data_IF_846446044091
#
_entry.id   IF_846446044091
#
_cell.length_a   1.000
_cell.length_b   1.000
_cell.length_c   1.000
_cell.angle_alpha   90.00
_cell.angle_beta   90.00
_cell.angle_gamma   90.00
#
_symmetry.space_group_name_H-M   'P 1'
#
loop_
_entity.id
_entity.type
_entity.pdbx_description
1 polymer ?
#
# COMPACT_ATOMS: atom_id res chain seq x y z
N UNK A 1 26.61 -42.12 -8.75
CA UNK A 1 24.96 -41.07 -8.49
C UNK A 1 25.59 -39.59 -9.10
N UNK A 2 25.21 -39.21 -10.19
CA UNK A 2 25.78 -38.11 -11.02
C UNK A 2 25.21 -36.95 -10.43
N UNK A 3 25.82 -35.93 -10.10
CA UNK A 3 25.52 -34.35 -9.37
C UNK A 3 25.32 -33.71 -10.90
N UNK A 4 24.25 -33.92 -11.52
CA UNK A 4 23.82 -33.32 -12.98
C UNK A 4 22.11 -33.41 -13.00
N UNK A 5 21.44 -32.30 -11.97
CA UNK A 5 20.31 -31.99 -11.80
C UNK A 5 19.56 -30.75 -11.00
N UNK A 6 20.66 -29.70 -10.94
CA UNK A 6 19.91 -28.49 -9.98
C UNK A 6 20.56 -27.78 -10.93
N UNK A 7 20.64 -27.45 -12.64
CA UNK A 7 20.49 -26.14 -13.21
C UNK A 7 19.76 -24.77 -12.50
N UNK A 8 19.68 -24.37 -12.15
CA UNK A 8 19.03 -22.75 -11.84
C UNK A 8 18.11 -22.66 -12.58
N UNK A 9 16.73 -23.31 -12.72
CA UNK A 9 15.83 -22.07 -13.10
C UNK A 9 15.38 -20.89 -12.71
N UNK A 10 16.29 -20.17 -13.47
CA UNK A 10 15.74 -18.75 -13.37
C UNK A 10 14.42 -18.37 -13.44
N UNK A 11 14.06 -18.60 -12.09
CA UNK A 11 12.64 -18.51 -12.10
C UNK A 11 11.92 -16.88 -12.42
N UNK A 12 11.28 -16.75 -13.65
CA UNK A 12 10.48 -16.09 -14.51
C UNK A 12 10.25 -14.90 -13.63
N UNK A 13 10.32 -13.88 -12.55
CA UNK A 13 9.82 -13.87 -11.99
C UNK A 13 9.44 -12.02 -12.52
N UNK A 14 8.12 -11.58 -12.51
CA UNK A 14 7.81 -10.43 -13.18
C UNK A 14 7.76 -8.91 -11.80
N UNK A 15 9.43 -8.25 -11.95
CA UNK A 15 9.35 -7.04 -10.84
C UNK A 15 8.54 -6.40 -10.18
N UNK A 16 8.45 -6.35 -8.87
CA UNK A 16 7.39 -5.53 -8.40
C UNK A 16 7.67 -3.67 -9.03
N UNK A 17 6.98 -3.66 -9.11
CA UNK A 17 6.96 -1.81 -9.34
C UNK A 17 7.01 -1.34 -8.23
N UNK A 18 8.20 -0.28 -9.19
CA UNK A 18 9.39 0.41 -8.28
C UNK A 18 8.61 1.09 -6.93
N UNK A 19 7.62 1.88 -6.89
CA UNK A 19 6.61 2.31 -6.11
C UNK A 19 6.23 1.44 -5.14
N UNK A 20 5.56 -0.03 -5.48
CA UNK A 20 5.54 -0.87 -4.61
C UNK A 20 6.33 -1.09 -3.60
N UNK A 21 7.54 -1.26 -4.36
CA UNK A 21 9.55 -1.92 -3.03
C UNK A 21 9.47 -0.57 -2.40
N UNK A 22 9.36 0.93 -3.07
CA UNK A 22 9.39 1.76 -1.91
C UNK A 22 9.13 1.72 -1.10
N UNK A 23 7.38 1.43 -1.56
CA UNK A 23 6.75 1.36 0.29
C UNK A 23 6.16 0.30 0.85
N UNK A 24 6.84 -0.97 0.67
CA UNK A 24 7.17 -2.04 1.44
C UNK A 24 8.61 -1.65 1.83
N UNK A 25 9.85 -1.13 1.21
CA UNK A 25 10.80 -0.78 2.15
C UNK A 25 10.60 0.12 3.27
N UNK A 26 9.56 1.05 2.94
CA UNK A 26 8.73 2.00 3.95
C UNK A 26 8.57 1.62 4.95
N UNK A 27 7.36 0.27 4.47
CA UNK A 27 6.20 0.41 5.93
C UNK A 27 7.21 -1.04 6.41
N UNK A 28 8.66 -2.14 6.46
CA UNK A 28 9.86 -2.29 7.30
C UNK A 28 10.20 -2.01 8.16
N UNK A 29 10.62 -0.40 7.39
CA UNK A 29 11.79 0.43 7.99
C UNK A 29 10.62 1.59 8.79
N UNK A 30 9.40 0.94 8.88
CA UNK A 30 8.32 1.70 10.03
C UNK A 30 8.23 3.29 10.01
N UNK A 31 8.51 4.27 8.74
CA UNK A 31 8.54 5.15 8.23
C UNK A 31 7.49 5.34 7.25
N UNK A 32 6.73 4.85 7.39
CA UNK A 32 5.36 5.30 7.04
C UNK A 32 4.23 3.88 7.75
N UNK A 33 2.73 5.04 8.40
CA UNK A 33 1.60 3.74 8.44
C UNK A 33 1.17 2.82 7.27
N UNK A 34 0.22 2.10 7.52
CA UNK A 34 -0.28 0.63 7.13
C UNK A 34 -1.02 1.68 6.14
N UNK A 35 -1.89 2.57 6.60
CA UNK A 35 -2.64 3.37 5.84
C UNK A 35 -2.21 4.41 5.04
N UNK A 36 -0.91 5.16 5.45
CA UNK A 36 -0.31 5.62 4.19
C UNK A 36 0.03 4.81 3.12
N UNK A 37 0.81 3.67 3.45
CA UNK A 37 0.89 2.87 2.34
C UNK A 37 -0.23 2.71 1.60
N UNK A 38 -1.42 1.85 2.28
CA UNK A 38 -2.59 1.87 1.95
C UNK A 38 -3.23 2.42 0.49
N UNK A 39 -2.84 4.42 1.16
CA UNK A 39 -3.32 5.10 0.17
C UNK A 39 -2.09 5.20 -1.10
N UNK A 40 -1.06 5.07 -0.85
CA UNK A 40 -0.19 5.03 -1.54
C UNK A 40 -0.17 3.73 -2.69
N UNK A 41 -0.62 3.07 -2.44
CA UNK A 41 -0.37 1.49 -3.13
C UNK A 41 -1.98 1.85 -4.17
N UNK A 42 -2.97 2.48 -3.32
CA UNK A 42 -4.34 2.58 -4.43
C UNK A 42 -3.81 3.78 -5.06
N UNK A 43 -3.36 5.07 -5.19
CA UNK A 43 -2.75 5.82 -6.00
C UNK A 43 -1.82 5.32 -7.13
N UNK A 44 -0.48 4.74 -6.90
CA UNK A 44 0.39 3.92 -7.58
C UNK A 44 -0.35 3.01 -8.63
N UNK A 45 -1.24 2.09 -8.45
CA UNK A 45 -2.75 1.13 -8.90
C UNK A 45 -3.41 1.98 -10.20
N UNK A 46 -3.38 2.86 -9.54
CA UNK A 46 -4.49 3.75 -10.63
C UNK A 46 -4.09 4.58 -11.57
N UNK A 47 -2.47 4.89 -11.67
CA UNK A 47 -1.95 5.24 -12.70
C UNK A 47 -1.12 3.83 -13.36
N UNK A 48 -0.63 2.82 -12.82
CA UNK A 48 -0.27 1.28 -13.20
C UNK A 48 -0.78 0.70 -14.37
N UNK A 49 -2.35 0.41 -13.73
CA UNK A 49 -3.05 -0.09 -14.21
C UNK A 49 -3.05 -1.58 -14.09
N UNK A 50 -3.50 -2.93 -14.03
CA UNK A 50 -3.75 -4.14 -13.77
C UNK A 50 -2.56 -4.52 -14.22
N UNK A 51 -1.53 -5.87 -13.64
CA UNK A 51 -0.59 -6.25 -14.05
C UNK A 51 -0.29 -6.43 -15.21
N UNK A 52 -0.96 -7.41 -15.92
CA UNK A 52 -1.43 -7.87 -17.48
C UNK A 52 -1.08 -6.78 -18.48
N UNK A 53 -1.25 -5.53 -18.23
CA UNK A 53 -1.19 -4.05 -18.82
C UNK A 53 0.48 -3.82 -18.86
N UNK A 54 1.60 -4.16 -17.84
CA UNK A 54 2.72 -3.62 -17.73
C UNK A 54 3.64 -4.49 -18.84
N UNK A 55 4.45 -3.88 -19.39
CA UNK A 55 5.38 -3.92 -19.71
C UNK A 55 6.38 -5.41 -19.94
N UNK A 56 6.65 -5.60 -18.36
CA UNK A 56 7.21 -6.46 -17.88
C UNK A 56 6.79 -7.70 -17.62
N UNK A 57 5.03 -7.86 -17.40
CA UNK A 57 4.32 -8.34 -17.05
C UNK A 57 4.05 -9.37 -19.03
N UNK A 58 3.93 -8.80 -20.11
CA UNK A 58 3.86 -9.21 -21.37
C UNK A 58 5.05 -9.80 -21.68
N UNK A 59 6.53 -9.29 -21.33
CA UNK A 59 7.80 -9.61 -21.53
C UNK A 59 7.67 -11.19 -20.80
N UNK A 60 7.24 -11.13 -19.57
CA UNK A 60 7.40 -12.37 -19.03
C UNK A 60 6.23 -13.63 -19.14
N UNK A 61 4.94 -13.05 -19.93
CA UNK A 61 4.27 -14.09 -20.47
C UNK A 61 4.35 -14.43 -21.76
N UNK A 62 5.47 -13.73 -22.58
CA UNK A 62 6.03 -14.71 -23.55
C UNK A 62 6.88 -15.83 -23.51
N UNK A 63 7.45 -15.40 -22.47
CA UNK A 63 8.18 -17.25 -21.96
C UNK A 63 7.69 -18.19 -21.08
N UNK A 64 6.85 -17.77 -20.64
CA UNK A 64 5.45 -19.05 -19.42
C UNK A 64 4.70 -19.06 -20.75
N UNK A 65 4.21 -18.60 -22.00
CA UNK A 65 3.39 -19.15 -22.63
C UNK A 65 4.05 -20.03 -23.33
N UNK A 66 3.53 -21.50 -23.61
CA UNK A 66 3.84 -22.76 -24.32
C UNK A 66 3.08 -22.84 -25.50
N UNK A 67 3.39 -23.85 -26.00
CA UNK A 67 3.24 -24.40 -27.90
C UNK A 67 2.17 -24.88 -27.60
N UNK A 68 1.38 -25.57 -26.39
CA UNK A 68 0.41 -26.21 -26.39
C UNK A 68 -0.74 -25.68 -25.09
N UNK A 69 -2.14 -26.29 -25.18
CA UNK A 69 -2.88 -26.39 -24.41
C UNK A 69 -2.41 -27.55 -23.13
N UNK A 70 -2.42 -27.27 -22.22
CA UNK A 70 -1.81 -28.46 -21.07
C UNK A 70 -2.81 -29.01 -20.37
N UNK A 71 -4.88 -28.54 -20.73
CA UNK A 71 -6.00 -29.26 -20.65
C UNK A 71 -5.80 -30.29 -21.45
N UNK A 72 -6.06 -29.73 -22.73
CA UNK A 72 -6.98 -30.24 -24.27
C UNK A 72 -5.47 -31.18 -25.15
N UNK A 73 -4.42 -30.63 -25.20
CA UNK A 73 -3.27 -30.47 -26.12
C UNK A 73 -3.66 -29.46 -27.28
N UNK A 74 -4.66 -28.81 -27.24
CA UNK A 74 -4.39 -27.90 -28.67
C UNK A 74 -3.12 -26.90 -28.99
N UNK A 75 -2.57 -27.58 -29.96
CA UNK A 75 -1.04 -26.60 -30.54
C UNK A 75 -1.55 -25.42 -31.08
N UNK A 76 -0.79 -24.74 -32.25
CA UNK A 76 -0.48 -23.37 -32.45
C UNK A 76 -1.55 -23.18 -33.63
N UNK A 77 -2.36 -23.84 -34.25
CA UNK A 77 -4.07 -22.90 -34.21
C UNK A 77 -4.47 -22.94 -33.22
N UNK A 78 -4.48 -23.29 -32.41
CA UNK A 78 -5.70 -22.42 -31.07
C UNK A 78 -4.73 -21.21 -30.33
N UNK A 79 -5.76 -20.26 -29.87
CA UNK A 79 -5.21 -19.59 -29.55
C UNK A 79 -5.36 -19.20 -28.08
N UNK A 80 -4.07 -19.20 -27.60
CA UNK A 80 -3.63 -19.68 -26.52
C UNK A 80 -3.47 -18.55 -25.20
N UNK A 81 -3.85 -19.01 -23.72
CA UNK A 81 -3.87 -18.06 -22.93
C UNK A 81 -2.53 -18.14 -21.67
N UNK A 82 -2.34 -17.49 -20.94
CA UNK A 82 -1.56 -17.68 -19.51
C UNK A 82 -2.40 -17.26 -18.87
N UNK A 83 -3.58 -18.48 -18.08
CA UNK A 83 -3.92 -18.65 -17.28
C UNK A 83 -3.52 -18.75 -15.37
N UNK A 84 -3.68 -17.48 -14.78
CA UNK A 84 -3.30 -17.75 -13.57
C UNK A 84 -4.36 -19.15 -12.49
N UNK A 85 -3.88 -20.06 -11.53
CA UNK A 85 -4.61 -20.61 -10.75
C UNK A 85 -4.50 -20.25 -9.25
N UNK A 86 -4.25 -18.70 -9.17
CA UNK A 86 -4.37 -18.08 -7.88
C UNK A 86 -4.93 -16.34 -8.29
N UNK A 87 -5.43 -16.24 -7.60
CA UNK A 87 -6.47 -14.73 -7.47
C UNK A 87 -5.26 -13.64 -7.28
N UNK A 88 -5.43 -12.41 -8.27
CA UNK A 88 -4.82 -11.16 -8.10
C UNK A 88 -5.53 -10.66 -6.61
N UNK A 89 -4.69 -10.70 -5.97
CA UNK A 89 -4.87 -10.37 -4.01
C UNK A 89 -5.52 -9.05 -4.16
N UNK A 90 -6.48 -8.89 -3.47
CA UNK A 90 -7.57 -8.39 -3.34
C UNK A 90 -6.95 -7.50 -1.87
N UNK A 91 -6.34 -6.09 -1.51
CA UNK A 91 -5.91 -5.26 -0.36
C UNK A 91 -7.47 -5.34 0.26
N UNK A 92 -8.44 -5.31 0.09
CA UNK A 92 -9.77 -5.87 1.00
C UNK A 92 -9.41 -6.90 1.59
N UNK A 93 -9.74 -7.97 1.39
CA UNK A 93 -9.26 -9.13 1.79
C UNK A 93 -8.24 -9.43 2.95
N UNK A 94 -7.56 -8.78 2.77
CA UNK A 94 -6.20 -8.83 3.42
C UNK A 94 -6.56 -7.59 4.69
N UNK A 95 -7.32 -6.38 4.55
CA UNK A 95 -7.37 -5.59 5.76
C UNK A 95 -8.55 -6.32 6.54
N UNK A 96 -9.47 -6.98 6.27
CA UNK A 96 -10.37 -7.76 6.78
C UNK A 96 -10.08 -8.91 7.28
N UNK A 97 -8.78 -9.53 6.88
CA UNK A 97 -8.35 -10.82 7.88
C UNK A 97 -7.45 -10.87 8.70
N UNK A 98 -6.37 -9.38 8.61
CA UNK A 98 -5.77 -8.43 9.63
C UNK A 98 -6.40 -7.85 11.03
N UNK A 99 -7.56 -7.13 10.62
CA UNK A 99 -8.87 -7.03 11.75
C UNK A 99 -9.31 -8.26 11.92
N UNK A 100 -9.43 -9.32 11.61
CA UNK A 100 -10.26 -10.43 12.27
C UNK A 100 -9.49 -11.76 13.62
N UNK A 101 -8.24 -11.11 12.73
CA UNK A 101 -6.43 -11.74 13.88
C UNK A 101 -6.30 -10.70 14.90
N UNK A 102 -6.96 -9.45 14.81
CA UNK A 102 -6.68 -8.11 15.42
C UNK A 102 -7.45 -8.61 16.62
N UNK A 103 -8.94 -8.96 16.24
CA UNK A 103 -10.04 -8.88 17.45
C UNK A 103 -10.05 -9.96 17.82
N UNK A 104 -8.90 -11.34 17.80
CA UNK A 104 -8.56 -12.37 18.54
C UNK A 104 -7.17 -11.97 19.57
N UNK A 105 -6.91 -11.24 19.55
CA UNK A 105 -5.46 -10.34 20.40
C UNK A 105 -6.38 -9.09 21.78
N UNK A 106 -5.45 -9.74 22.71
CA UNK A 106 -5.67 -8.76 23.58
C UNK A 106 -4.46 -7.76 23.27
N UNK A 107 -5.39 -6.32 23.18
CA UNK A 107 -4.53 -5.20 22.56
C UNK A 107 -4.53 -4.00 23.63
N UNK A 108 -3.61 -3.64 24.31
CA UNK A 108 -3.66 -2.62 24.94
C UNK A 108 -3.84 -1.26 24.32
N UNK A 109 -5.46 -1.03 24.95
CA UNK A 109 -5.87 0.58 23.97
C UNK A 109 -4.78 1.73 24.35
N UNK A 110 -4.71 2.40 22.90
CA UNK A 110 -3.59 3.61 23.12
C UNK A 110 -3.71 4.77 24.27
N UNK A 111 -3.14 5.18 25.16
CA UNK A 111 -2.88 6.41 25.96
C UNK A 111 -2.73 7.05 25.38
N UNK A 112 -3.76 8.13 24.98
CA UNK A 112 -3.76 9.03 24.45
C UNK A 112 -3.42 10.18 25.32
N UNK A 113 -3.86 9.71 26.87
CA UNK A 113 -3.40 10.67 27.55
C UNK A 113 -1.90 10.92 27.93
N UNK A 114 -1.05 10.15 27.91
CA UNK A 114 0.36 9.92 27.94
C UNK A 114 0.81 10.43 26.70
N UNK A 115 0.58 10.01 25.55
CA UNK A 115 0.80 11.13 24.41
C UNK A 115 1.02 12.58 24.49
N UNK A 116 -0.37 12.81 25.07
CA UNK A 116 -0.94 13.85 25.47
C UNK A 116 0.25 14.72 26.29
N UNK A 117 0.31 14.07 27.48
CA UNK A 117 1.34 14.67 28.49
C UNK A 117 2.51 14.64 27.70
N UNK A 118 3.30 14.04 27.17
CA UNK A 118 4.22 13.91 26.37
C UNK A 118 4.48 15.36 25.40
N UNK A 119 3.48 15.80 24.79
CA UNK A 119 3.02 16.67 23.95
C UNK A 119 3.42 18.17 24.92
N UNK A 120 2.87 18.30 26.07
CA UNK A 120 2.86 19.48 26.66
C UNK A 120 4.11 19.60 27.52
N UNK A 121 4.45 19.01 27.73
CA UNK A 121 6.19 18.46 28.56
C UNK A 121 6.98 18.87 27.44
N UNK A 122 6.93 18.56 25.76
CA UNK A 122 7.34 19.35 24.69
C UNK A 122 7.09 20.97 24.75
N UNK A 123 5.88 21.28 25.07
CA UNK A 123 5.79 22.55 25.15
C UNK A 123 6.33 23.81 26.32
N UNK A 124 6.12 22.70 27.45
CA UNK A 124 6.81 23.52 28.34
C UNK A 124 7.83 23.58 29.16
N UNK A 125 8.84 22.37 28.41
CA UNK A 125 10.02 22.69 28.18
C UNK A 125 11.13 24.29 27.47
N UNK A 126 9.93 24.51 26.32
CA UNK A 126 10.36 25.61 26.03
C UNK A 126 10.45 26.83 26.22
N UNK A 127 11.71 27.55 26.80
CA UNK A 127 12.13 28.75 27.16
C UNK A 127 11.69 29.74 26.68
N UNK A 128 10.63 30.84 27.02
CA UNK A 128 10.20 31.87 25.97
C UNK A 128 11.10 32.73 26.23
N UNK A 129 11.70 34.15 25.25
CA UNK A 129 12.28 34.80 24.99
C UNK A 129 11.81 35.85 25.48
N UNK A 130 12.72 36.74 25.63
CA UNK A 130 12.16 38.12 26.15
C UNK A 130 11.63 38.97 24.93
N UNK A 131 10.20 39.05 24.52
CA UNK A 131 10.12 40.00 22.93
C UNK A 131 9.48 41.58 23.38
N UNK A 132 9.17 42.49 22.29
CA UNK A 132 8.82 43.45 22.23
C UNK A 132 7.46 43.42 22.08
N UNK A 133 6.84 44.12 23.11
CA UNK A 133 5.37 44.02 23.15
C UNK A 133 4.99 45.43 23.12
N UNK A 134 3.49 45.76 22.86
CA UNK A 134 2.93 46.97 23.61
C UNK A 134 2.70 47.17 24.99
N UNK A 135 3.23 48.13 25.16
CA UNK A 135 3.02 48.79 26.69
C UNK A 135 1.87 48.97 26.98
N UNK A 136 0.83 49.23 26.51
CA UNK A 136 -0.63 49.14 26.94
C UNK A 136 -1.24 48.11 27.11
N UNK A 137 -1.15 46.75 26.05
CA UNK A 137 -1.93 45.64 26.16
C UNK A 137 -0.80 44.38 25.94
N UNK A 138 0.18 44.68 26.52
CA UNK A 138 1.34 43.49 26.74
C UNK A 138 0.85 42.37 25.11
N UNK A 139 0.29 42.93 23.88
CA UNK A 139 0.67 42.22 22.80
C UNK A 139 1.92 41.96 22.10
N UNK A 140 1.92 41.15 21.68
CA UNK A 140 3.16 40.59 20.69
C UNK A 140 2.84 41.48 19.04
N UNK A 141 1.66 41.69 18.72
CA UNK A 141 1.33 42.38 17.53
C UNK A 141 1.70 43.25 17.70
N UNK A 142 3.02 43.46 17.62
CA UNK A 142 3.68 45.12 17.14
C UNK A 142 4.05 45.49 15.72
N UNK A 143 4.43 46.28 14.74
CA UNK A 143 4.33 46.95 13.92
C UNK A 143 5.58 48.01 13.86
N UNK A 144 7.01 48.06 13.34
CA UNK A 144 7.73 49.11 13.59
C UNK A 144 7.38 49.93 12.02
N UNK A 145 7.27 51.00 12.55
CA UNK A 145 7.29 52.24 11.29
C UNK A 145 8.11 52.96 11.48
N UNK A 146 8.91 52.91 9.86
CA UNK A 146 10.27 53.26 9.52
C UNK A 146 10.39 54.54 9.57
N UNK A 147 9.30 55.43 8.74
CA UNK A 147 9.23 56.44 8.23
C UNK A 147 8.83 57.88 9.71
N UNK A 148 8.32 57.16 10.55
CA UNK A 148 7.74 57.94 11.66
C UNK A 148 8.58 57.59 12.84
N UNK A 149 9.54 56.63 13.15
CA UNK A 149 10.56 55.74 14.28
C UNK A 149 9.42 55.39 15.13
N UNK A 150 8.48 54.80 15.20
CA UNK A 150 7.55 54.67 16.01
C UNK A 150 6.77 53.10 15.65
N UNK A 151 6.48 52.52 16.78
CA UNK A 151 5.66 51.07 16.68
C UNK A 151 4.47 51.56 16.58
N UNK A 152 3.43 50.44 16.31
CA UNK A 152 1.67 50.79 16.14
C UNK A 152 1.47 49.46 16.59
N UNK A 153 0.31 49.28 17.63
CA UNK A 153 -0.18 48.06 17.88
C UNK A 153 -1.03 47.73 17.43
N UNK A 154 -1.10 46.16 16.56
CA UNK A 154 -1.89 45.62 15.49
C UNK A 154 -2.76 44.81 16.39
N UNK A 155 -3.12 44.86 18.15
CA UNK A 155 -3.72 43.53 18.69
C UNK A 155 -5.62 44.15 18.76
N UNK A 156 -6.01 42.80 18.87
CA UNK A 156 -7.55 42.81 18.81
C UNK A 156 -8.21 42.12 20.79
N UNK A 157 -7.37 42.25 21.52
CA UNK A 157 -7.60 41.34 22.49
C UNK A 157 -8.47 41.46 23.31
N UNK A 158 -9.33 43.10 23.15
CA UNK A 158 -10.16 43.59 23.88
C UNK A 158 -11.36 43.35 22.93
N UNK A 159 -11.54 42.83 21.68
CA UNK A 159 -12.71 43.48 20.66
C UNK A 159 -12.31 44.62 20.44
N UNK A 160 -11.81 45.32 20.32
CA UNK A 160 -11.55 46.68 19.40
C UNK A 160 -9.89 46.61 18.93
N UNK A 161 -9.35 47.61 18.17
CA UNK A 161 -7.90 47.62 18.36
C UNK A 161 -7.59 48.58 19.12
N UNK A 162 -6.35 47.81 19.68
CA UNK A 162 -5.55 48.70 20.43
C UNK A 162 -5.03 49.84 19.87
N UNK A 163 -4.56 50.05 18.56
CA UNK A 163 -3.82 51.25 17.67
C UNK A 163 -2.47 52.14 18.30
N UNK A 164 -2.26 51.53 19.17
CA UNK A 164 -1.39 51.97 20.85
C UNK A 164 -0.53 52.78 19.95
N UNK A 165 -0.06 53.81 19.56
CA UNK A 165 1.40 54.38 18.97
C UNK A 165 2.58 54.43 19.64
N UNK A 166 3.56 54.20 19.76
CA UNK A 166 4.67 54.42 20.97
C UNK A 166 6.27 54.43 20.53
N UNK A 167 7.37 54.78 21.02
CA UNK A 167 8.27 55.10 20.38
C UNK A 167 9.47 53.66 21.16
N UNK A 168 9.17 53.42 22.59
CA UNK A 168 9.85 52.45 23.33
C UNK A 168 8.76 51.11 23.88
N UNK A 169 9.10 49.82 22.57
CA UNK A 169 8.01 48.73 23.61
C UNK A 169 8.55 48.40 24.70
N UNK A 170 7.74 48.09 25.46
CA UNK A 170 7.85 47.15 26.55
C UNK A 170 8.15 45.76 26.36
N UNK A 171 8.82 45.12 26.98
CA UNK A 171 9.49 43.56 27.02
C UNK A 171 8.47 42.57 27.69
N UNK A 172 8.15 41.21 26.84
CA UNK A 172 7.69 40.30 27.74
C UNK A 172 7.83 38.88 26.94
N UNK A 173 8.48 38.26 27.96
CA UNK A 173 8.51 36.42 27.75
C UNK A 173 7.39 35.93 26.84
N UNK A 174 7.94 35.40 25.99
CA UNK A 174 7.10 35.00 25.15
C UNK A 174 7.48 33.99 23.70
N UNK A 175 7.08 32.95 23.49
CA UNK A 175 7.62 31.86 22.60
C UNK A 175 7.69 32.86 20.63
N UNK A 176 8.54 32.62 20.46
CA UNK A 176 9.19 32.95 19.29
C UNK A 176 8.27 32.24 18.18
N UNK A 177 8.05 32.66 16.23
CA UNK A 177 7.35 32.00 15.66
C UNK A 177 8.19 30.31 15.55
N UNK A 178 9.94 30.74 15.30
CA UNK A 178 10.75 29.65 15.06
C UNK A 178 10.66 28.38 16.31
N UNK A 179 10.44 29.06 17.43
CA UNK A 179 10.14 28.02 18.73
C UNK A 179 8.83 27.79 18.32
N UNK A 180 7.89 27.97 18.18
CA UNK A 180 6.25 27.20 17.96
C UNK A 180 6.64 26.40 16.75
N UNK A 181 6.70 26.66 16.02
CA UNK A 181 7.41 25.96 14.30
C UNK A 181 8.53 24.51 15.13
N UNK A 182 9.20 25.20 16.08
CA UNK A 182 9.82 23.65 16.56
C UNK A 182 9.08 22.57 17.17
N UNK A 183 8.14 23.28 18.02
CA UNK A 183 7.19 22.65 19.05
C UNK A 183 6.95 22.12 18.37
N UNK A 184 5.54 22.61 17.25
CA UNK A 184 5.04 21.69 16.70
C UNK A 184 5.87 20.46 15.77
N UNK A 185 6.76 20.38 15.21
CA UNK A 185 7.22 19.69 14.42
C UNK A 185 7.85 18.46 15.32
N UNK A 186 8.55 18.65 16.71
CA UNK A 186 8.68 18.01 17.99
C UNK A 186 6.98 17.25 18.28
N UNK A 187 5.99 17.91 18.61
CA UNK A 187 5.19 17.02 19.02
C UNK A 187 4.46 16.33 17.96
N UNK A 188 4.48 16.51 16.55
CA UNK A 188 4.20 16.01 15.43
C UNK A 188 5.00 14.60 15.09
N UNK A 189 6.44 14.61 15.57
CA UNK A 189 7.46 13.95 15.67
C UNK A 189 7.48 12.72 16.30
N UNK A 190 6.71 13.17 17.94
CA UNK A 190 6.67 12.54 18.99
C UNK A 190 5.35 11.44 18.80
N UNK A 191 4.27 11.83 18.21
CA UNK A 191 3.61 11.25 18.05
C UNK A 191 3.39 10.34 16.57
N UNK A 192 4.08 11.08 15.59
CA UNK A 192 4.50 9.98 14.57
C UNK A 192 4.87 8.67 15.38
N UNK A 193 6.07 8.90 16.00
CA UNK A 193 7.00 7.78 16.55
C UNK A 193 5.76 6.67 17.42
N UNK A 194 4.99 7.39 18.11
CA UNK A 194 4.33 6.46 18.77
C UNK A 194 3.66 5.98 17.87
N UNK A 195 2.91 6.45 17.00
CA UNK A 195 2.02 5.52 15.89
C UNK A 195 2.47 4.16 15.30
N UNK A 196 3.80 4.49 15.09
CA UNK A 196 4.67 3.84 13.91
C UNK A 196 4.92 2.85 14.35
N UNK A 197 5.30 2.87 15.48
CA UNK A 197 6.41 1.69 16.59
C UNK A 197 5.36 0.74 17.00
N UNK A 198 3.92 1.17 16.76
CA UNK A 198 2.81 0.15 17.36
C UNK A 198 2.92 -0.94 16.67
N UNK A 199 3.08 -2.17 17.82
CA UNK A 199 3.10 -3.55 17.60
C UNK A 199 1.47 -4.45 16.74
N UNK A 200 0.53 -3.25 17.16
CA UNK A 200 -0.38 -3.65 16.82
C UNK A 200 -1.03 -3.22 15.18
N UNK A 201 -0.25 -2.50 14.78
CA UNK A 201 -0.45 -1.60 13.24
C UNK A 201 -0.47 -3.00 12.48
N UNK A 202 -1.92 -3.43 12.53
CA UNK A 202 -2.76 -4.53 11.87
C UNK A 202 -2.72 -4.11 10.31
N UNK A 203 -2.94 -2.80 10.15
CA UNK A 203 -3.29 -2.34 8.54
C UNK A 203 -1.34 -2.56 8.14
N UNK A 204 -0.39 -2.37 8.75
CA UNK A 204 0.82 -2.71 8.53
C UNK A 204 1.07 -4.02 7.49
N UNK A 205 0.44 -4.81 8.74
CA UNK A 205 0.51 -6.20 8.40
C UNK A 205 -0.21 -6.75 7.25
N UNK A 206 -1.30 -6.21 7.34
CA UNK A 206 -2.22 -6.47 6.13
C UNK A 206 -0.97 -5.87 4.66
N UNK A 207 -1.11 -4.64 4.60
CA UNK A 207 -0.15 -3.93 3.73
C UNK A 207 1.12 -5.31 3.34
N UNK A 208 1.75 -5.78 4.32
CA UNK A 208 2.93 -6.15 4.15
C UNK A 208 2.65 -8.13 3.51
N UNK A 209 1.52 -8.35 4.33
CA UNK A 209 0.92 -9.64 3.10
C UNK A 209 0.25 -9.66 2.20
N UNK A 210 -0.09 -8.46 1.88
CA UNK A 210 -1.08 -8.16 0.17
C UNK A 210 0.46 -7.49 -0.87
N UNK A 211 1.28 -7.32 -0.09
CA UNK A 211 2.69 -6.88 -1.15
C UNK A 211 3.70 -8.59 -1.19
N UNK A 212 3.51 -9.22 -0.10
CA UNK A 212 3.63 -10.66 -0.37
C UNK A 212 3.42 -11.93 -1.58
N UNK A 213 1.64 -11.78 -1.24
CA UNK A 213 1.19 -12.26 -2.17
C UNK A 213 0.73 -11.90 -3.09
N UNK A 214 1.35 -10.52 -3.86
CA UNK A 214 1.42 -9.62 -4.81
C UNK A 214 2.85 -10.00 -5.80
N UNK A 215 3.73 -10.77 -5.32
CA UNK A 215 4.91 -11.15 -5.01
C UNK A 215 5.17 -12.96 -5.95
N UNK A 216 4.28 -13.21 -5.07
CA UNK A 216 3.52 -14.88 -5.79
C UNK A 216 2.37 -14.78 -6.66
N UNK A 217 1.51 -13.58 -7.49
CA UNK A 217 1.06 -13.65 -8.23
C UNK A 217 2.07 -13.58 -9.44
N UNK A 218 3.10 -12.69 -9.40
CA UNK A 218 4.20 -11.98 -10.37
C UNK A 218 4.86 -12.91 -10.67
N UNK A 219 5.47 -13.97 -9.76
CA UNK A 219 5.97 -15.03 -9.76
C UNK A 219 5.84 -15.97 -11.56
N UNK A 220 4.58 -15.96 -11.28
CA UNK A 220 4.02 -16.83 -12.48
C UNK A 220 4.30 -18.57 -12.12
N UNK A 221 4.37 -18.88 -10.97
CA UNK A 221 4.79 -19.99 -10.56
C UNK A 221 3.28 -21.01 -10.39
N UNK A 222 2.14 -20.07 -10.41
CA UNK A 222 0.91 -20.61 -10.25
C UNK A 222 0.24 -20.27 -11.52
N UNK A 223 0.73 -20.73 -12.69
CA UNK A 223 -0.28 -20.63 -14.20
C UNK A 223 0.03 -21.69 -15.12
N UNK A 224 -0.62 -21.24 -15.94
CA UNK A 224 -0.76 -22.86 -16.62
C UNK A 224 -1.41 -21.99 -18.24
N UNK A 225 -0.60 -22.80 -19.80
CA UNK A 225 -1.28 -22.38 -21.07
C UNK A 225 -2.23 -23.11 -21.33
N UNK A 226 -3.41 -22.24 -21.81
CA UNK A 226 -4.46 -22.26 -22.05
C UNK A 226 -5.12 -22.17 -23.47
N UNK A 227 -5.99 -22.99 -24.07
CA UNK A 227 -6.97 -22.39 -25.19
C UNK A 227 -8.27 -21.59 -24.18
N UNK A 228 -8.17 -21.30 -25.55
CA UNK A 228 -9.62 -19.89 -25.18
C UNK A 228 -10.72 -20.82 -24.38
N UNK A 229 -10.87 -22.07 -25.20
CA UNK A 229 -12.00 -23.03 -24.36
C UNK A 229 -11.91 -23.42 -23.22
N UNK A 230 -10.87 -24.11 -22.84
CA UNK A 230 -10.57 -24.21 -21.71
C UNK A 230 -10.20 -23.33 -20.47
N UNK A 231 -9.43 -22.26 -21.05
CA UNK A 231 -9.96 -20.81 -20.10
C UNK A 231 -10.93 -20.74 -19.29
N UNK A 232 -12.00 -20.96 -20.49
CA UNK A 232 -13.51 -20.39 -20.13
C UNK A 232 -14.23 -21.42 -19.48
N UNK A 233 -13.97 -22.46 -19.80
CA UNK A 233 -14.50 -23.45 -18.75
C UNK A 233 -14.03 -23.37 -17.26
N UNK A 234 -12.27 -23.34 -17.20
CA UNK A 234 -12.34 -23.34 -15.81
C UNK A 234 -12.63 -21.83 -15.17
N UNK A 235 -13.15 -20.75 -15.44
CA UNK A 235 -13.15 -19.37 -14.90
C UNK A 235 -14.77 -19.55 -14.76
N UNK A 236 -15.74 -20.36 -15.32
CA UNK A 236 -16.83 -20.19 -15.69
C UNK A 236 -17.63 -21.55 -14.79
N UNK A 237 -16.86 -22.62 -14.91
CA UNK A 237 -17.96 -23.88 -14.81
C UNK A 237 -17.31 -24.95 -13.93
N UNK A 238 -17.46 -25.84 -13.45
CA UNK A 238 -16.65 -27.17 -12.90
C UNK A 238 -16.56 -28.30 -13.77
N UNK A 239 -16.29 -28.18 -15.20
CA UNK A 239 -16.80 -28.33 -16.17
C UNK A 239 -15.37 -28.45 -16.96
N UNK A 240 -14.52 -29.59 -17.65
CA UNK A 240 -13.55 -30.14 -18.80
C UNK A 240 -14.02 -30.50 -19.81
N UNK A 241 -13.05 -30.17 -20.99
CA UNK A 241 -13.48 -30.95 -22.54
C UNK A 241 -12.77 -31.98 -22.63
N UNK A 242 -13.64 -32.83 -23.60
CA UNK A 242 -13.06 -33.76 -24.00
C UNK A 242 -12.17 -33.89 -24.60
N UNK A 243 -11.18 -34.46 -24.67
CA UNK A 243 -9.91 -35.04 -25.74
C UNK A 243 -10.27 -35.13 -26.58
N UNK A 244 -10.96 -36.14 -27.43
CA UNK A 244 -11.22 -36.55 -28.27
C UNK A 244 -12.46 -35.41 -29.45
N UNK A 245 -13.42 -35.42 -28.41
CA UNK A 245 -14.63 -34.71 -28.67
C UNK A 245 -14.68 -33.43 -29.08
N UNK A 246 -13.95 -32.83 -27.80
CA UNK A 246 -14.66 -30.97 -27.86
C UNK A 246 -15.75 -30.71 -27.07
N UNK A 247 -16.55 -31.96 -26.33
CA UNK A 247 -17.60 -31.89 -25.30
C UNK A 247 -17.26 -31.26 -24.01
N UNK A 248 -18.07 -30.20 -23.41
CA UNK A 248 -17.91 -29.99 -22.18
C UNK A 248 -18.73 -30.72 -21.23
N UNK A 249 -17.91 -31.25 -20.62
CA UNK A 249 -18.59 -32.09 -19.20
C UNK A 249 -17.77 -31.99 -17.46
N UNK A 250 -19.01 -32.26 -16.76
CA UNK A 250 -18.04 -32.09 -15.18
C UNK A 250 -17.17 -32.87 -14.79
N UNK A 251 -16.28 -32.26 -14.07
CA UNK A 251 -15.16 -32.59 -13.77
C UNK A 251 -15.36 -33.83 -13.08
N UNK A 252 -16.50 -34.13 -12.31
CA UNK A 252 -16.44 -35.60 -11.59
C UNK A 252 -16.70 -36.88 -12.34
N UNK A 253 -16.92 -36.87 -13.67
CA UNK A 253 -17.40 -37.78 -14.45
C UNK A 253 -16.12 -37.82 -15.21
N UNK A 254 -15.67 -39.69 -15.65
CA UNK A 254 -14.36 -40.13 -16.08
C UNK A 254 -14.57 -40.43 -17.77
N UNK A 255 -16.03 -40.51 -18.29
CA UNK A 255 -16.40 -40.71 -19.30
C UNK A 255 -16.71 -39.31 -20.10
N UNK A 256 -16.47 -39.28 -21.37
CA UNK A 256 -17.58 -37.80 -21.65
C UNK A 256 -18.58 -38.88 -22.58
N UNK A 257 -19.36 -37.70 -21.88
CA UNK A 257 -21.17 -38.20 -22.37
C UNK A 257 -21.82 -38.06 -23.94
N UNK A 258 -20.79 -37.44 -24.74
CA UNK A 258 -21.35 -37.16 -26.04
C UNK A 258 -20.56 -38.28 -26.69
N UNK A 259 -19.20 -38.18 -26.81
CA UNK A 259 -18.50 -39.23 -27.73
C UNK A 259 -17.98 -41.10 -26.77
N UNK A 260 -18.25 -41.07 -25.37
CA UNK A 260 -17.78 -42.38 -24.36
C UNK A 260 -16.95 -42.66 -24.77
N UNK A 261 -15.89 -41.38 -24.86
CA UNK A 261 -14.36 -41.68 -24.62
C UNK A 261 -13.98 -41.86 -23.32
N UNK A 262 -12.74 -42.33 -22.56
CA UNK A 262 -12.74 -42.27 -21.42
C UNK A 262 -11.28 -40.57 -21.63
N UNK A 263 -11.42 -40.06 -20.13
CA UNK A 263 -10.31 -38.92 -20.00
C UNK A 263 -8.76 -39.51 -20.16
N UNK A 264 -8.84 -39.02 -21.42
CA UNK A 264 -6.88 -39.37 -22.01
C UNK A 264 -6.91 -40.20 -23.01
N UNK A 265 -8.30 -40.81 -23.61
CA UNK A 265 -7.88 -41.61 -24.71
C UNK A 265 -7.65 -40.43 -25.89
N UNK A 266 -6.51 -40.73 -26.22
CA UNK A 266 -5.94 -39.96 -27.20
C UNK A 266 -6.65 -39.64 -28.68
N UNK A 267 -6.82 -39.32 -29.02
CA UNK A 267 -7.22 -38.83 -30.54
C UNK A 267 -6.63 -40.06 -31.63
N UNK A 268 -7.75 -41.06 -31.98
CA UNK A 268 -7.23 -41.96 -32.90
C UNK A 268 -7.04 -41.18 -34.66
N UNK A 269 -6.25 -40.79 -34.48
CA UNK A 269 -5.48 -40.04 -36.10
C UNK A 269 -6.24 -40.94 -36.80
N UNK A 270 -6.82 -40.79 -37.76
CA UNK A 270 -7.00 -41.72 -39.00
C UNK A 270 -7.42 -40.55 -40.18
#
# INVERSE_FOLDING_TARGET
>A
MTITAFLRSQHILIPLPLEYETIEAKLRARSITGHEASQAIFVARRRLGSPWHWKSWKAARKQVLRSACETCGAGEEAILYVQHTVRLPSISTHKELAKRNLAGREIEPIDYSSIRQQMYAIRDAAEPEERDCCPKCASLSIQYRKQAATWICNSKSTGRYCAHVFTVPAKKAALTADQKKSINREKHRTWRNTILNREDDWMRDAMLAWIGEMRVYLSLQHTKTLCKRCAFLEDMTDQKPCRSCGFAYPRTEQVCPDCEQPDGAQPIIG
#
